data_IF_596020271395
#
_entry.id   IF_596020271395
#
_cell.length_a   1.000
_cell.length_b   1.000
_cell.length_c   1.000
_cell.angle_alpha   90.00
_cell.angle_beta   90.00
_cell.angle_gamma   90.00
#
_symmetry.space_group_name_H-M   'P 1'
#
loop_
_entity.id
_entity.type
_entity.pdbx_description
1 polymer ?
#
# COMPACT_ATOMS: atom_id res chain seq x y z
N UNK A 1 -15.67 11.96 -1.15
CA UNK A 1 -14.02 12.19 -0.83
C UNK A 1 -13.37 11.18 -1.80
N UNK A 2 -12.12 11.41 -2.54
CA UNK A 2 -12.11 10.03 -3.01
C UNK A 2 -10.66 9.76 -2.12
N UNK A 3 -10.33 9.02 -1.16
CA UNK A 3 -9.40 8.43 -0.54
C UNK A 3 -8.70 7.80 -0.52
N UNK A 4 -7.31 8.66 -0.71
CA UNK A 4 -6.03 7.90 -1.74
C UNK A 4 -4.97 7.64 -1.06
N UNK A 5 -4.18 6.70 -0.98
CA UNK A 5 -3.36 6.34 -0.19
C UNK A 5 -2.18 5.89 -1.00
N UNK A 6 -1.02 7.25 -1.27
CA UNK A 6 0.19 7.30 -2.40
C UNK A 6 1.67 6.63 -1.56
N UNK A 7 1.80 5.67 -2.36
CA UNK A 7 2.87 4.62 -2.08
C UNK A 7 3.80 5.38 -3.12
N UNK A 8 4.88 6.74 -2.67
CA UNK A 8 5.54 7.65 -4.08
C UNK A 8 6.55 6.95 -3.65
N UNK A 9 7.42 6.78 -4.96
CA UNK A 9 8.49 6.25 -4.89
C UNK A 9 9.03 7.89 -5.98
N UNK A 10 10.57 7.65 -6.31
CA UNK A 10 11.37 9.11 -6.54
C UNK A 10 10.73 9.16 -8.38
N UNK A 11 10.38 8.27 -8.85
CA UNK A 11 9.95 8.84 -10.14
C UNK A 11 8.25 8.15 -10.57
N UNK A 12 7.94 7.40 -9.56
CA UNK A 12 6.40 6.75 -10.00
C UNK A 12 5.51 6.40 -8.79
N UNK A 13 4.31 6.47 -8.90
CA UNK A 13 3.67 6.14 -7.68
C UNK A 13 2.61 5.18 -8.02
N UNK A 14 2.56 4.10 -7.17
CA UNK A 14 1.77 3.32 -6.55
C UNK A 14 0.62 4.09 -5.75
N UNK A 15 -0.74 4.01 -6.06
CA UNK A 15 -1.97 4.64 -5.31
C UNK A 15 -3.26 3.72 -5.19
N UNK A 16 -3.34 3.56 -3.62
CA UNK A 16 -4.74 2.71 -3.28
C UNK A 16 -5.78 3.80 -3.16
N UNK A 17 -6.74 3.62 -3.94
CA UNK A 17 -7.64 4.79 -4.08
C UNK A 17 -9.05 3.79 -3.06
N UNK A 18 -9.61 3.93 -1.90
CA UNK A 18 -10.77 3.49 -1.47
C UNK A 18 -12.06 4.03 -1.99
N UNK A 19 -12.49 3.23 -3.17
CA UNK A 19 -13.36 3.51 -3.91
C UNK A 19 -14.92 3.71 -2.73
N UNK A 20 -14.93 1.87 -2.02
CA UNK A 20 -16.34 2.00 -1.16
C UNK A 20 -16.11 1.63 0.53
N UNK A 21 -16.79 1.85 1.32
CA UNK A 21 -16.59 1.36 2.60
C UNK A 21 -17.84 1.19 3.55
N UNK A 22 -18.20 -0.32 3.17
CA UNK A 22 -19.27 -1.07 3.82
C UNK A 22 -18.95 -1.66 4.90
N UNK A 23 -19.81 -0.37 5.88
CA UNK A 23 -20.10 -1.04 7.40
C UNK A 23 -20.61 -2.20 8.00
N UNK A 24 -21.63 -2.30 6.93
CA UNK A 24 -22.24 -3.33 7.36
C UNK A 24 -22.09 -4.79 7.23
N UNK A 25 -20.60 -4.74 6.28
CA UNK A 25 -20.40 -5.76 5.43
C UNK A 25 -18.60 -6.46 6.56
N UNK A 26 -18.48 -4.33 6.88
CA UNK A 26 -16.61 -4.21 7.57
C UNK A 26 -15.87 -4.67 6.56
N UNK A 27 -16.05 -4.37 4.83
CA UNK A 27 -14.96 -4.15 4.07
C UNK A 27 -15.22 -2.65 2.90
N UNK A 28 -13.74 -2.79 2.49
CA UNK A 28 -13.39 -1.64 1.82
C UNK A 28 -13.27 -2.36 -0.16
N UNK A 29 -13.71 -1.68 -0.68
CA UNK A 29 -13.50 -1.59 -1.83
C UNK A 29 -12.17 -1.04 -2.58
N UNK A 30 -10.83 -1.46 -2.80
CA UNK A 30 -9.59 -0.79 -3.05
C UNK A 30 -9.35 -0.44 -4.84
N UNK A 31 -9.39 0.37 -5.25
CA UNK A 31 -8.78 -0.30 -6.96
C UNK A 31 -7.20 1.05 -6.49
N UNK A 32 -6.13 -0.25 -7.31
CA UNK A 32 -4.66 -0.28 -7.26
C UNK A 32 -4.77 1.02 -7.93
N UNK A 33 -3.68 1.85 -8.35
CA UNK A 33 -3.34 2.24 -9.74
C UNK A 33 -2.41 3.01 -9.51
N UNK A 34 -1.40 2.41 -11.00
CA UNK A 34 0.31 2.92 -11.11
C UNK A 34 0.23 4.33 -12.19
N UNK A 35 0.17 4.76 -11.85
CA UNK A 35 0.50 6.56 -12.41
C UNK A 35 -1.17 6.38 -12.92
N UNK A 36 -0.94 6.76 -14.17
CA UNK A 36 -2.67 6.88 -14.84
C UNK A 36 -3.69 5.57 -15.34
N UNK A 37 -3.23 4.26 -14.57
CA UNK A 37 -3.72 3.31 -14.94
C UNK A 37 -4.15 2.53 -13.93
N UNK A 38 -5.54 1.97 -13.98
CA UNK A 38 -5.89 1.27 -13.25
C UNK A 38 -5.41 -0.23 -13.47
N UNK A 39 -4.74 -0.87 -12.51
CA UNK A 39 -3.90 -2.36 -12.32
C UNK A 39 -4.57 -3.34 -11.83
N UNK A 40 -5.50 -2.75 -10.74
CA UNK A 40 -6.26 -3.78 -10.08
C UNK A 40 -7.44 -3.15 -9.20
N UNK A 41 -8.71 -4.25 -8.87
CA UNK A 41 -8.81 -3.80 -7.75
C UNK A 41 -8.91 -5.53 -6.39
N UNK A 42 -9.70 -4.69 -5.55
CA UNK A 42 -9.53 -5.83 -4.67
C UNK A 42 -10.62 -5.73 -3.35
N UNK A 43 -11.44 -6.36 -3.01
CA UNK A 43 -12.01 -6.09 -1.52
C UNK A 43 -11.39 -6.60 -0.48
N UNK A 44 -11.50 -5.77 0.87
CA UNK A 44 -10.91 -6.36 1.81
C UNK A 44 -11.30 -6.54 2.96
N UNK A 45 -11.60 -7.03 4.12
CA UNK A 45 -11.70 -6.72 5.36
C UNK A 45 -11.46 -5.83 5.94
N UNK A 46 -12.04 -5.14 7.36
CA UNK A 46 -11.62 -3.72 7.86
C UNK A 46 -10.35 -4.62 8.51
N UNK A 47 -10.39 -5.49 9.15
CA UNK A 47 -9.36 -6.17 9.58
C UNK A 47 -7.91 -6.44 8.96
N UNK A 48 -8.09 -6.71 7.85
CA UNK A 48 -6.86 -7.24 6.91
C UNK A 48 -6.17 -5.60 6.71
N UNK A 49 -7.29 -4.89 6.37
CA UNK A 49 -6.81 -3.50 6.00
C UNK A 49 -6.03 -3.15 7.49
N UNK A 50 -6.45 -3.01 8.63
CA UNK A 50 -5.75 -2.70 9.38
C UNK A 50 -5.09 -3.67 10.31
N UNK A 51 -4.64 -4.72 9.87
CA UNK A 51 -3.28 -5.17 10.22
C UNK A 51 -2.30 -4.69 9.52
N UNK A 52 -2.51 -4.82 8.03
CA UNK A 52 -1.42 -3.90 7.27
C UNK A 52 -1.47 -2.43 8.01
N UNK A 53 -2.14 -1.74 8.20
CA UNK A 53 -1.80 -0.30 8.24
C UNK A 53 -1.01 -0.61 9.40
N UNK A 54 -1.34 -1.57 10.83
CA UNK A 54 -0.66 -1.22 11.85
C UNK A 54 0.83 -2.09 11.72
N UNK A 55 0.80 -3.28 10.73
CA UNK A 55 2.52 -3.53 10.24
C UNK A 55 2.99 -2.20 9.41
N UNK A 56 2.48 -1.78 8.24
CA UNK A 56 3.59 -0.46 8.07
C UNK A 56 3.86 0.48 8.90
N UNK A 57 3.13 0.76 10.14
CA UNK A 57 3.35 1.80 10.97
C UNK A 57 4.56 1.15 11.70
N UNK A 58 4.68 -0.07 12.09
CA UNK A 58 5.83 -0.47 13.12
C UNK A 58 7.24 -0.57 11.64
N UNK A 59 7.01 -1.15 11.16
CA UNK A 59 8.49 -1.06 10.04
C UNK A 59 8.60 0.13 9.90
N UNK A 60 7.89 1.04 9.23
CA UNK A 60 7.92 3.04 9.17
C UNK A 60 8.82 3.45 10.50
N UNK A 61 8.30 3.10 11.54
CA UNK A 61 9.31 3.36 12.61
C UNK A 61 10.44 2.92 12.90
N UNK A 62 10.32 1.66 13.23
CA UNK A 62 11.76 1.02 13.46
C UNK A 62 13.12 0.57 12.18
N UNK A 63 12.61 0.48 10.93
CA UNK A 63 13.60 0.38 10.12
C UNK A 63 15.21 -0.05 10.55
N UNK A 64 15.63 -1.66 10.09
CA UNK A 64 15.24 -2.07 8.99
C UNK A 64 13.93 -3.04 9.45
N UNK A 65 13.19 -3.00 7.86
CA UNK A 65 12.10 -4.69 8.06
C UNK A 65 11.49 -4.26 6.64
N UNK A 66 10.53 -5.52 6.57
CA UNK A 66 9.76 -5.35 5.56
C UNK A 66 7.88 -5.68 5.65
N UNK A 67 7.08 -4.72 5.27
CA UNK A 67 5.52 -5.34 5.68
C UNK A 67 5.25 -5.48 3.88
N UNK A 68 4.51 -6.72 4.33
CA UNK A 68 3.84 -7.34 2.78
C UNK A 68 2.70 -7.33 2.75
N UNK A 69 2.10 -7.30 1.92
CA UNK A 69 0.68 -7.26 1.93
C UNK A 69 -0.31 -8.35 0.89
N UNK A 70 -0.77 -9.49 0.66
CA UNK A 70 -1.32 -10.13 -0.55
C UNK A 70 -2.54 -10.52 -0.25
N UNK A 71 -3.06 -9.81 -1.34
CA UNK A 71 -4.47 -10.23 -2.16
C UNK A 71 -4.92 -10.90 -3.23
N UNK A 72 -5.81 -11.96 -3.33
CA UNK A 72 -5.31 -13.11 -4.40
C UNK A 72 -4.17 -13.19 -5.03
N UNK A 73 -4.26 -12.74 -6.23
CA UNK A 73 -2.99 -12.65 -7.11
C UNK A 73 -1.94 -11.44 -6.95
N UNK A 74 -2.55 -10.30 -6.05
CA UNK A 74 -1.43 -8.94 -6.48
C UNK A 74 -0.60 -9.35 -4.95
N UNK A 75 0.24 -8.95 -5.13
CA UNK A 75 1.47 -8.94 -4.12
C UNK A 75 2.01 -7.61 -4.10
N UNK A 76 2.25 -7.02 -3.02
CA UNK A 76 2.73 -5.68 -2.90
C UNK A 76 3.63 -5.58 -1.49
N UNK A 77 4.82 -4.87 -1.23
CA UNK A 77 5.92 -4.80 -0.15
C UNK A 77 6.40 -3.92 -0.06
N UNK A 78 6.67 -3.45 1.29
CA UNK A 78 7.45 -2.25 1.25
C UNK A 78 8.62 -2.85 1.94
N UNK A 79 10.05 -2.17 1.76
CA UNK A 79 11.14 -2.88 2.81
C UNK A 79 12.06 -1.88 2.73
N UNK A 80 12.14 -1.63 4.01
CA UNK A 80 12.88 -0.22 4.41
C UNK A 80 14.67 -1.23 5.04
N UNK A 81 15.52 -0.11 4.66
CA UNK A 81 16.89 -0.11 4.40
C UNK A 81 17.35 0.49 5.95
N UNK A 82 18.40 0.13 6.76
CA UNK A 82 19.05 1.22 7.94
C UNK A 82 19.10 2.68 7.79
N UNK A 83 19.24 3.11 6.23
CA UNK A 83 19.47 4.18 6.36
C UNK A 83 17.91 5.27 5.85
N UNK A 84 16.77 4.37 5.94
CA UNK A 84 15.53 4.97 5.84
C UNK A 84 15.22 4.81 4.27
N UNK A 85 15.93 4.58 2.86
CA UNK A 85 15.84 4.47 2.01
C UNK A 85 14.58 2.80 2.00
N UNK A 86 13.52 3.11 0.73
CA UNK A 86 12.35 2.18 1.00
C UNK A 86 12.32 1.66 -0.45
N UNK A 87 12.40 -0.09 -0.80
CA UNK A 87 11.76 -0.88 -1.70
C UNK A 87 10.23 -0.75 -1.88
N UNK A 88 9.78 -0.03 -2.88
CA UNK A 88 8.21 -0.08 -3.21
C UNK A 88 8.33 -1.23 -3.73
N UNK A 89 7.79 -2.80 -3.50
CA UNK A 89 7.56 -3.71 -4.52
C UNK A 89 5.83 -4.14 -4.95
N UNK A 90 5.95 -4.98 -6.20
CA UNK A 90 4.28 -5.54 -6.26
C UNK A 90 4.11 -5.92 -7.55
N UNK A 91 3.69 -6.73 -8.00
CA UNK A 91 3.72 -7.44 -9.20
C UNK A 91 2.10 -8.72 -8.82
N UNK A 92 2.08 -9.12 -9.92
CA UNK A 92 0.68 -10.66 -10.23
C UNK A 92 1.18 -11.85 -9.90
N UNK A 93 0.58 -12.39 -9.60
CA UNK A 93 1.05 -14.01 -9.71
C UNK A 93 1.47 -14.57 -11.09
N UNK A 94 2.67 -14.99 -11.59
CA UNK A 94 3.24 -15.50 -12.41
C UNK A 94 3.54 -14.01 -13.58
N UNK A 95 3.66 -12.83 -13.29
CA UNK A 95 4.10 -11.86 -13.66
C UNK A 95 5.20 -11.49 -13.24
N UNK A 96 6.37 -10.24 -13.62
CA UNK A 96 7.60 -9.84 -13.32
C UNK A 96 7.00 -8.62 -12.26
N UNK A 97 7.90 -8.24 -11.39
CA UNK A 97 8.08 -7.89 -10.07
C UNK A 97 8.59 -6.16 -10.61
N UNK A 98 7.72 -5.25 -10.46
CA UNK A 98 7.56 -3.83 -10.21
C UNK A 98 8.31 -3.02 -9.00
N UNK A 99 9.67 -2.56 -9.26
CA UNK A 99 10.12 -2.22 -8.16
C UNK A 99 10.39 -0.76 -8.19
N UNK A 100 9.95 0.21 -7.52
CA UNK A 100 9.79 1.31 -7.07
C UNK A 100 10.80 2.14 -5.64
N UNK A 101 12.12 2.79 -6.25
CA UNK A 101 12.72 3.06 -5.38
C UNK A 101 12.18 4.11 -4.86
N UNK A 102 12.28 4.62 -3.60
CA UNK A 102 11.65 5.42 -2.30
C UNK A 102 12.65 5.76 -1.27
N UNK A 103 11.79 6.67 -0.94
CA UNK A 103 12.60 6.78 1.08
C UNK A 103 11.43 6.85 1.96
N UNK A 104 12.00 7.09 3.50
CA UNK A 104 11.18 7.06 4.01
C UNK A 104 9.90 8.16 4.22
N UNK A 105 10.35 9.58 3.99
CA UNK A 105 10.16 10.35 3.91
C UNK A 105 8.88 10.88 3.20
N UNK A 106 9.01 9.76 1.63
CA UNK A 106 7.81 9.83 0.65
C UNK A 106 7.06 8.96 1.24
N UNK A 107 6.99 8.11 2.06
CA UNK A 107 6.24 7.16 1.91
C UNK A 107 5.09 7.60 3.54
N UNK A 108 5.88 8.51 4.15
CA UNK A 108 5.00 9.33 5.16
C UNK A 108 3.66 9.81 4.62
N UNK A 109 3.80 10.06 3.44
CA UNK A 109 2.06 10.67 3.44
C UNK A 109 1.33 9.32 3.20
N UNK A 110 1.44 8.47 2.40
CA UNK A 110 0.86 7.15 2.83
C UNK A 110 0.76 6.80 4.10
N UNK A 111 1.71 7.11 5.30
CA UNK A 111 1.72 6.89 6.68
C UNK A 111 0.38 7.08 7.03
N UNK A 112 0.14 8.45 6.67
CA UNK A 112 -0.79 9.77 7.49
C UNK A 112 -2.71 9.41 6.75
N UNK A 113 -2.38 8.74 5.67
CA UNK A 113 -3.96 8.29 5.30
C UNK A 113 -3.85 6.97 5.64
N UNK A 114 -3.23 5.88 5.72
CA UNK A 114 -3.63 4.63 5.49
C UNK A 114 -4.29 4.32 7.38
N UNK A 115 -5.08 3.46 7.06
CA UNK A 115 -6.02 3.03 8.24
C UNK A 115 -7.20 4.18 8.33
N UNK A 116 -7.03 4.80 7.94
CA UNK A 116 -8.57 5.81 7.80
C UNK A 116 -9.39 5.54 6.79
N UNK A 117 -11.01 5.72 7.62
CA UNK A 117 -11.89 5.10 6.79
C UNK A 117 -13.03 6.57 6.83
N UNK A 118 -12.50 7.59 5.65
CA UNK A 118 -13.74 8.31 5.16
C UNK A 118 -14.93 8.37 4.13
#
# INVERSE_FOLDING_TARGET
MKHIIPFTGYEETLAWHITEVNQASAVLKIEVWHQAKKIHQMTLSFEEYDRFAGEFRMVHERFPGSVSFKNSEFVFELIYDRLGHVQIEWCFAGESKHVLPSDQSYIGQALALIGVYT
#
